data_IF_217435202582
#
_entry.id   IF_217435202582
#
_cell.length_a   1.000
_cell.length_b   1.000
_cell.length_c   1.000
_cell.angle_alpha   90.00
_cell.angle_beta   90.00
_cell.angle_gamma   90.00
#
_symmetry.space_group_name_H-M   'P 1'
#
loop_
_entity.id
_entity.type
_entity.pdbx_description
1 polymer ?
#
# COMPACT_ATOMS: atom_id res chain seq x y z
N UNK A 1 9.61 -24.87 -13.09
CA UNK A 1 8.95 -23.60 -13.51
C UNK A 1 8.42 -22.57 -12.23
N UNK A 2 7.78 -23.28 -11.52
CA UNK A 2 7.34 -22.22 -9.76
C UNK A 2 8.03 -21.54 -9.08
N UNK A 3 9.25 -22.14 -9.40
CA UNK A 3 10.06 -21.04 -8.25
C UNK A 3 10.78 -20.12 -9.24
N UNK A 4 11.03 -20.00 -10.88
CA UNK A 4 11.79 -19.37 -11.70
C UNK A 4 10.55 -17.92 -11.38
N UNK A 5 9.35 -18.56 -11.69
CA UNK A 5 7.81 -17.87 -11.95
C UNK A 5 8.18 -16.24 -10.40
N UNK A 6 8.50 -17.16 -9.53
CA UNK A 6 7.91 -16.36 -8.14
C UNK A 6 9.23 -15.33 -7.86
N UNK A 7 10.67 -15.60 -8.22
CA UNK A 7 11.76 -15.40 -8.47
C UNK A 7 11.26 -13.81 -9.56
N UNK A 8 10.77 -14.34 -10.57
CA UNK A 8 10.39 -12.78 -11.50
C UNK A 8 9.45 -12.16 -10.74
N UNK A 9 8.51 -12.63 -9.90
CA UNK A 9 7.16 -11.68 -9.66
C UNK A 9 7.99 -11.31 -8.20
N UNK A 10 8.95 -11.42 -7.34
CA UNK A 10 9.86 -10.80 -6.68
C UNK A 10 10.26 -9.82 -7.25
N UNK A 11 11.19 -10.08 -7.96
CA UNK A 11 12.04 -8.90 -8.76
C UNK A 11 11.27 -7.80 -9.96
N UNK A 12 10.16 -7.80 -10.12
CA UNK A 12 9.08 -7.51 -10.64
C UNK A 12 8.90 -6.10 -9.61
N UNK A 13 8.10 -7.29 -8.71
CA UNK A 13 7.13 -5.87 -7.58
C UNK A 13 8.90 -5.22 -6.64
N UNK A 14 9.65 -5.83 -6.41
CA UNK A 14 11.15 -4.73 -6.00
C UNK A 14 11.42 -4.09 -7.01
N UNK A 15 11.58 -3.88 -8.56
CA UNK A 15 11.60 -2.84 -9.07
C UNK A 15 10.68 -1.89 -9.58
N UNK A 16 9.40 -2.34 -9.09
CA UNK A 16 8.34 -1.57 -9.48
C UNK A 16 8.33 -0.27 -8.10
N UNK A 17 8.43 -1.29 -6.73
CA UNK A 17 8.41 -0.44 -5.41
C UNK A 17 9.36 0.78 -5.42
N UNK A 18 11.10 -0.03 -6.06
CA UNK A 18 11.55 0.94 -6.53
C UNK A 18 11.46 2.54 -7.42
N UNK A 19 10.68 2.05 -8.64
CA UNK A 19 10.32 3.34 -9.02
C UNK A 19 9.23 4.20 -8.82
N UNK A 20 8.06 3.08 -8.18
CA UNK A 20 7.18 4.20 -7.28
C UNK A 20 7.53 4.82 -6.30
N UNK A 21 8.56 4.68 -5.43
CA UNK A 21 9.40 5.35 -4.71
C UNK A 21 10.09 6.66 -4.87
N UNK A 22 10.86 6.50 -6.17
CA UNK A 22 11.26 8.16 -7.04
C UNK A 22 10.08 8.94 -7.47
N UNK A 23 9.15 8.02 -8.17
CA UNK A 23 7.51 8.11 -8.65
C UNK A 23 6.96 9.57 -7.60
N UNK A 24 6.27 8.87 -6.51
CA UNK A 24 6.07 9.78 -5.10
C UNK A 24 7.23 10.95 -4.82
N UNK A 25 8.50 10.49 -4.56
CA UNK A 25 9.24 12.27 -4.53
C UNK A 25 9.42 13.15 -5.60
N UNK A 26 9.01 12.95 -6.47
CA UNK A 26 8.79 13.37 -7.94
C UNK A 26 7.75 14.49 -8.28
N UNK A 27 5.86 13.78 -7.52
CA UNK A 27 4.98 14.22 -7.46
C UNK A 27 5.11 15.41 -6.86
N UNK A 28 4.41 16.46 -8.00
CA UNK A 28 3.77 17.53 -7.64
C UNK A 28 5.17 18.42 -7.28
N UNK A 29 6.33 18.25 -7.67
CA UNK A 29 7.65 18.73 -7.99
C UNK A 29 7.89 19.40 -9.21
N UNK A 30 7.01 19.53 -9.84
CA UNK A 30 7.05 19.86 -10.98
C UNK A 30 8.25 19.04 -12.17
N UNK A 31 9.26 18.36 -11.25
CA UNK A 31 9.89 17.42 -12.03
C UNK A 31 9.57 16.15 -13.05
N UNK A 32 9.90 15.99 -14.28
CA UNK A 32 9.19 15.10 -14.83
C UNK A 32 9.63 13.69 -14.07
N UNK A 33 8.12 12.93 -14.56
CA UNK A 33 8.65 11.30 -14.23
C UNK A 33 9.62 10.77 -14.90
N UNK A 34 10.34 10.62 -15.94
CA UNK A 34 10.98 10.39 -16.80
C UNK A 34 12.54 10.69 -16.92
N UNK A 35 12.07 12.19 -16.48
CA UNK A 35 13.29 12.99 -17.03
C UNK A 35 14.87 13.03 -15.39
N UNK A 36 15.87 12.81 -16.10
CA UNK A 36 16.83 12.44 -15.33
C UNK A 36 17.28 11.35 -14.94
N UNK A 37 18.67 11.24 -14.38
CA UNK A 37 19.08 9.83 -13.52
C UNK A 37 19.13 10.13 -12.32
N UNK A 38 18.79 8.62 -11.90
CA UNK A 38 18.77 8.35 -10.58
C UNK A 38 19.92 9.09 -9.67
N UNK A 39 20.19 9.93 -8.89
CA UNK A 39 21.41 10.32 -7.84
C UNK A 39 20.97 10.27 -6.34
N UNK A 40 22.43 10.10 -5.81
CA UNK A 40 22.59 9.45 -4.09
C UNK A 40 22.44 11.22 -3.89
N UNK A 41 21.61 10.93 -2.63
CA UNK A 41 20.92 12.09 -1.86
C UNK A 41 21.93 13.22 -1.20
N UNK A 42 23.42 12.11 -1.07
CA UNK A 42 24.27 12.59 -0.41
C UNK A 42 25.63 13.74 -1.01
N UNK A 43 25.43 12.76 -2.29
CA UNK A 43 26.88 13.08 -2.99
C UNK A 43 26.46 13.57 -4.59
N UNK A 44 25.25 13.81 -4.73
CA UNK A 44 24.43 14.33 -6.22
C UNK A 44 25.20 13.95 -6.95
N UNK A 45 25.97 12.54 -7.06
CA UNK A 45 26.85 11.47 -8.16
C UNK A 45 25.55 10.41 -8.82
N UNK A 46 25.21 10.39 -9.93
CA UNK A 46 24.61 9.72 -10.59
C UNK A 46 24.87 8.28 -10.33
N UNK A 47 23.47 7.64 -9.59
CA UNK A 47 23.78 6.05 -9.68
C UNK A 47 23.89 5.38 -11.02
N UNK A 48 24.94 4.26 -10.88
CA UNK A 48 24.93 3.06 -11.86
C UNK A 48 23.63 2.45 -11.93
N UNK A 49 23.81 1.67 -12.88
CA UNK A 49 22.61 0.68 -13.11
C UNK A 49 22.38 -0.17 -11.70
N UNK A 50 23.67 -0.74 -11.52
CA UNK A 50 23.89 -1.68 -10.19
C UNK A 50 23.63 -1.49 -8.87
N UNK A 51 23.85 0.06 -8.83
CA UNK A 51 23.53 0.20 -7.79
C UNK A 51 21.53 0.53 -8.05
N UNK A 52 21.07 0.50 -8.85
CA UNK A 52 19.68 0.37 -8.90
C UNK A 52 19.39 -1.01 -8.98
N UNK A 53 20.41 -2.06 -8.56
CA UNK A 53 19.34 -3.26 -8.59
C UNK A 53 18.45 -3.07 -6.88
N UNK A 54 17.39 -3.20 -6.67
CA UNK A 54 16.05 -3.51 -5.64
C UNK A 54 16.88 -4.24 -4.82
N UNK A 55 16.66 -3.85 -3.36
CA UNK A 55 17.32 -4.87 -2.40
C UNK A 55 18.54 -5.34 -2.09
N UNK A 56 19.41 -6.01 -3.50
CA UNK A 56 20.40 -6.47 -3.47
C UNK A 56 21.55 -5.36 -3.45
N UNK A 57 21.63 -4.41 -3.96
CA UNK A 57 22.45 -3.27 -4.05
C UNK A 57 22.83 -2.79 -2.60
N UNK A 58 22.09 -3.06 -1.97
CA UNK A 58 22.14 -2.46 -0.20
C UNK A 58 22.52 -3.31 0.14
N UNK A 59 21.97 -4.48 0.25
CA UNK A 59 22.70 -5.79 1.36
C UNK A 59 24.27 -5.78 0.32
N UNK A 60 24.38 -5.56 -1.01
CA UNK A 60 25.81 -5.74 -1.13
C UNK A 60 26.64 -4.55 -1.13
N UNK A 61 26.23 -3.74 -0.81
CA UNK A 61 26.96 -1.65 -0.24
C UNK A 61 26.42 -1.99 1.36
N UNK A 62 26.01 -2.97 2.17
CA UNK A 62 25.75 -2.76 3.72
C UNK A 62 25.10 -1.76 3.94
N UNK A 63 24.25 -1.66 3.33
CA UNK A 63 23.66 -0.28 3.59
C UNK A 63 24.46 0.83 3.20
N UNK A 64 25.43 1.32 2.75
CA UNK A 64 26.23 2.41 2.41
C UNK A 64 25.80 2.65 0.36
N UNK A 65 26.41 3.99 0.35
CA UNK A 65 26.27 4.44 -1.32
C UNK A 65 27.79 3.95 -1.43
N UNK A 66 27.34 3.76 -2.80
CA UNK A 66 28.45 3.16 -3.73
C UNK A 66 29.76 4.39 -4.11
N UNK A 67 29.29 5.88 -4.10
CA UNK A 67 30.02 6.68 -4.31
C UNK A 67 30.63 7.69 -3.17
N UNK A 68 29.98 7.23 -2.21
CA UNK A 68 30.17 8.36 -1.01
C UNK A 68 30.80 7.74 0.43
N UNK A 69 30.06 6.48 0.11
CA UNK A 69 29.80 5.88 1.74
C UNK A 69 28.73 6.45 2.42
N UNK A 70 28.06 7.05 2.40
CA UNK A 70 27.18 7.40 3.25
C UNK A 70 26.15 6.34 3.52
N UNK A 71 25.42 6.49 4.45
CA UNK A 71 24.32 5.60 5.03
C UNK A 71 22.90 6.04 4.25
N UNK A 72 22.78 4.61 3.47
CA UNK A 72 21.54 4.85 2.81
C UNK A 72 20.06 4.36 4.26
N UNK A 73 18.84 4.88 4.32
CA UNK A 73 18.12 4.52 4.58
C UNK A 73 17.07 3.30 4.44
N UNK A 74 17.04 2.00 5.26
CA UNK A 74 16.47 1.70 5.26
C UNK A 74 15.21 1.04 4.70
N UNK A 75 14.39 2.72 4.31
CA UNK A 75 12.65 2.39 4.28
C UNK A 75 12.77 2.03 2.80
N UNK A 76 13.89 2.35 1.84
CA UNK A 76 13.85 1.84 0.10
C UNK A 76 13.50 0.23 0.04
N UNK A 77 14.99 -0.51 0.79
CA UNK A 77 14.99 -1.82 0.45
C UNK A 77 13.79 -2.35 1.34
N UNK A 78 13.63 -2.48 2.50
CA UNK A 78 11.97 -2.67 3.20
C UNK A 78 10.84 -2.53 2.24
N UNK A 79 10.68 -1.24 1.71
CA UNK A 79 9.47 -1.15 0.46
C UNK A 79 9.63 -2.17 -0.54
N UNK A 80 10.79 -2.38 -1.10
CA UNK A 80 11.29 -3.07 -2.18
C UNK A 80 11.06 -4.69 -1.99
N UNK A 81 11.37 -4.90 -0.65
CA UNK A 81 11.06 -6.46 -0.29
C UNK A 81 9.78 -6.43 0.11
N UNK A 82 9.16 -5.68 0.85
CA UNK A 82 7.16 -5.83 0.92
C UNK A 82 6.59 -5.82 -0.15
N UNK A 83 7.05 -4.89 -1.50
CA UNK A 83 6.38 -5.21 -2.91
C UNK A 83 6.79 -6.58 -3.38
N UNK A 84 7.91 -6.97 -3.47
CA UNK A 84 8.06 -8.57 -4.00
C UNK A 84 7.45 -9.34 -2.95
N UNK A 85 7.33 -9.06 -2.22
CA UNK A 85 6.60 -10.48 -1.74
C UNK A 85 5.11 -10.16 -1.23
N UNK A 86 4.53 -9.55 -1.65
CA UNK A 86 2.94 -9.06 -1.65
C UNK A 86 2.99 -9.88 -3.39
N UNK A 87 4.08 -9.26 -4.55
CA UNK A 87 3.82 -9.90 -5.55
C UNK A 87 3.41 -11.46 -6.17
N UNK A 88 5.03 -11.69 -4.79
CA UNK A 88 4.97 -13.51 -4.89
C UNK A 88 3.64 -14.14 -4.65
N UNK A 89 3.04 -13.34 -3.33
CA UNK A 89 1.86 -13.50 -2.83
C UNK A 89 0.63 -13.74 -3.54
N UNK A 90 0.18 -12.21 -4.17
CA UNK A 90 -0.60 -12.56 -5.33
C UNK A 90 -0.43 -13.05 -6.24
N UNK A 91 0.84 -13.73 -6.93
CA UNK A 91 0.67 -14.90 -8.05
C UNK A 91 0.29 -15.87 -7.75
N UNK A 92 0.80 -16.26 -6.27
CA UNK A 92 0.40 -17.69 -5.22
C UNK A 92 -0.88 -17.89 -5.25
N UNK A 93 -1.77 -16.59 -5.16
CA UNK A 93 -2.87 -17.14 -4.84
C UNK A 93 -4.15 -16.90 -6.24
N UNK A 94 -3.48 -15.77 -7.26
CA UNK A 94 -4.54 -15.95 -8.16
C UNK A 94 -4.01 -16.76 -9.84
N UNK A 95 -2.82 -16.91 -9.48
CA UNK A 95 -2.24 -17.92 -10.41
C UNK A 95 -2.10 -16.81 -12.04
N UNK A 96 -1.73 -17.10 -13.18
CA UNK A 96 -1.45 -15.95 -14.07
C UNK A 96 -2.73 -15.84 -14.46
N UNK A 97 -3.48 -15.11 -14.14
CA UNK A 97 -4.63 -14.55 -14.66
C UNK A 97 -4.83 -12.84 -15.04
N UNK A 98 -6.00 -12.40 -16.01
CA UNK A 98 -6.26 -11.36 -15.67
C UNK A 98 -6.51 -10.42 -14.07
N UNK A 99 -6.86 -11.46 -13.36
CA UNK A 99 -6.65 -10.59 -11.62
C UNK A 99 -6.03 -10.50 -11.10
N UNK A 100 -4.43 -10.73 -11.51
CA UNK A 100 -3.24 -10.86 -10.96
C UNK A 100 -2.79 -9.50 -11.75
N UNK A 101 -2.86 -9.21 -12.99
CA UNK A 101 -2.50 -8.00 -13.53
C UNK A 101 -2.93 -6.80 -12.67
N UNK A 102 -4.15 -6.87 -12.68
CA UNK A 102 -5.29 -5.86 -11.82
C UNK A 102 -4.58 -5.70 -10.49
N UNK A 103 -4.47 -6.60 -9.76
CA UNK A 103 -4.37 -6.69 -8.51
C UNK A 103 -2.67 -6.16 -8.28
N UNK A 104 -1.80 -6.30 -9.28
CA UNK A 104 -0.80 -6.27 -9.35
C UNK A 104 -0.23 -4.62 -9.44
N UNK A 105 -1.30 -3.84 -10.16
CA UNK A 105 -1.24 -2.36 -10.32
C UNK A 105 -1.90 -1.87 -9.27
N UNK A 106 -2.90 -2.57 -8.52
CA UNK A 106 -3.48 -1.80 -7.13
C UNK A 106 -2.52 -1.93 -6.14
N UNK A 107 -1.77 -2.68 -5.65
CA UNK A 107 -0.67 -3.13 -5.08
C UNK A 107 0.18 -2.10 -5.48
N UNK A 108 0.79 -1.84 -6.77
CA UNK A 108 1.83 -0.85 -7.08
C UNK A 108 1.24 0.80 -6.47
N UNK A 109 0.08 0.65 -7.36
CA UNK A 109 -0.60 2.44 -6.71
C UNK A 109 -0.62 2.75 -5.11
N UNK A 110 -1.13 1.11 -4.38
CA UNK A 110 -0.91 1.37 -2.51
C UNK A 110 -0.45 1.98 -2.07
N UNK A 111 1.23 1.40 -2.45
CA UNK A 111 2.65 1.52 -1.84
C UNK A 111 2.89 3.18 -2.16
N UNK A 112 2.28 3.48 -3.80
CA UNK A 112 2.77 4.62 -4.06
C UNK A 112 1.92 5.47 -2.54
N UNK A 113 0.69 5.68 -2.37
CA UNK A 113 -0.70 6.22 -1.83
C UNK A 113 0.30 6.11 -0.34
N UNK A 114 0.49 5.03 -0.12
CA UNK A 114 1.12 4.84 1.31
C UNK A 114 2.22 5.48 1.85
N UNK A 115 3.11 5.62 0.76
CA UNK A 115 4.45 6.37 0.90
C UNK A 115 4.56 7.69 0.87
N UNK A 116 3.19 7.94 0.09
CA UNK A 116 3.30 9.64 -0.11
C UNK A 116 2.59 10.30 1.28
N UNK A 117 1.39 9.38 1.53
CA UNK A 117 1.01 9.47 2.77
C UNK A 117 1.70 9.70 4.24
N UNK A 118 2.53 8.92 4.40
CA UNK A 118 3.96 9.09 5.46
C UNK A 118 4.81 10.23 5.11
N UNK A 119 4.61 10.92 3.85
CA UNK A 119 5.55 12.02 4.15
C UNK A 119 4.93 13.01 3.65
N UNK A 120 3.79 13.71 3.18
CA UNK A 120 2.81 14.18 3.19
C UNK A 120 1.31 14.37 3.90
N UNK A 121 0.53 13.09 4.13
CA UNK A 121 -0.20 13.42 5.08
C UNK A 121 -1.48 13.53 4.26
N UNK A 122 -1.80 13.36 3.13
CA UNK A 122 -2.51 13.96 1.92
C UNK A 122 -2.04 12.67 0.89
N UNK A 123 -3.58 12.23 0.04
CA UNK A 123 -3.62 11.74 -0.79
C UNK A 123 -3.82 12.08 -2.30
N UNK A 124 -2.93 11.79 -3.17
CA UNK A 124 -2.58 12.12 -4.25
C UNK A 124 -3.63 11.38 -5.52
N UNK A 125 -4.95 12.52 -5.57
CA UNK A 125 -6.13 12.09 -6.34
C UNK A 125 -5.42 10.96 -7.67
N UNK A 126 -4.71 11.33 -8.48
CA UNK A 126 -4.26 10.47 -9.53
C UNK A 126 -3.92 9.12 -9.01
N UNK A 127 -3.28 9.11 -8.23
CA UNK A 127 -2.95 7.46 -7.83
C UNK A 127 -4.38 6.94 -7.40
N UNK A 128 -4.91 7.68 -6.71
CA UNK A 128 -6.00 7.16 -5.86
C UNK A 128 -7.06 6.65 -6.84
N UNK A 129 -7.19 7.46 -8.31
CA UNK A 129 -8.23 6.90 -8.98
C UNK A 129 -7.82 5.67 -9.93
N UNK A 130 -6.22 5.35 -9.97
CA UNK A 130 -5.48 4.43 -11.05
C UNK A 130 -6.26 3.10 -9.37
N UNK A 131 -5.79 3.10 -7.90
CA UNK A 131 -6.18 2.10 -7.44
C UNK A 131 -7.24 2.07 -7.74
N UNK A 132 -8.48 2.58 -7.22
CA UNK A 132 -9.86 2.19 -7.44
C UNK A 132 -10.05 1.58 -8.98
N UNK A 133 -9.91 2.23 -9.45
CA UNK A 133 -10.00 1.62 -10.91
C UNK A 133 -9.30 -0.06 -11.34
N UNK A 134 -8.69 -0.56 -10.88
CA UNK A 134 -7.50 -1.66 -10.50
C UNK A 134 -8.17 -2.72 -9.28
N UNK A 135 -8.44 -2.00 -8.76
CA UNK A 135 -9.63 -2.91 -7.55
C UNK A 135 -11.10 -2.92 -8.09
N UNK A 136 -11.54 -2.39 -8.44
CA UNK A 136 -12.91 -2.83 -9.66
C UNK A 136 -12.69 -3.53 -10.12
N UNK A 137 -12.20 -3.09 -11.35
CA UNK A 137 -11.40 -4.26 -12.19
C UNK A 137 -10.77 -5.71 -11.96
N UNK A 138 -10.08 -5.61 -11.13
CA UNK A 138 -10.11 -7.09 -10.44
C UNK A 138 -10.88 -7.71 -9.26
N UNK A 139 -11.75 -6.89 -8.78
CA UNK A 139 -13.24 -7.81 -8.46
C UNK A 139 -13.86 -8.12 -8.99
N UNK A 140 -14.08 -7.41 -10.33
CA UNK A 140 -15.07 -7.86 -11.45
C UNK A 140 -14.36 -9.11 -11.92
N UNK A 141 -13.12 -9.16 -12.60
CA UNK A 141 -12.33 -10.19 -13.15
C UNK A 141 -12.91 -11.68 -12.06
N UNK A 142 -12.81 -11.45 -10.26
CA UNK A 142 -12.76 -12.59 -9.96
C UNK A 142 -14.07 -12.92 -9.61
N UNK A 143 -15.62 -12.10 -10.22
CA UNK A 143 -16.91 -12.42 -9.39
C UNK A 143 -17.26 -13.47 -10.71
N UNK A 144 -17.87 -14.49 -10.39
CA UNK A 144 -18.29 -15.36 -11.36
C UNK A 144 -19.82 -15.18 -11.30
N UNK A 145 -20.46 -14.40 -11.04
CA UNK A 145 -21.45 -13.62 -11.39
C UNK A 145 -22.04 -11.96 -11.15
N UNK A 146 -22.83 -11.17 -11.68
CA UNK A 146 -22.85 -9.69 -11.55
C UNK A 146 -23.32 -9.61 -10.13
N UNK A 147 -24.25 -10.78 -9.22
CA UNK A 147 -25.02 -10.37 -7.79
C UNK A 147 -23.78 -10.04 -7.30
N UNK A 148 -22.75 -11.20 -7.69
CA UNK A 148 -21.80 -11.41 -6.45
C UNK A 148 -20.67 -10.15 -6.30
N UNK A 149 -20.35 -9.23 -7.49
CA UNK A 149 -19.76 -8.67 -7.80
C UNK A 149 -20.83 -6.98 -7.04
N UNK A 150 -21.99 -6.87 -7.28
CA UNK A 150 -22.86 -6.12 -6.55
C UNK A 150 -22.89 -6.02 -5.74
N UNK A 151 -22.54 -7.41 -4.56
CA UNK A 151 -22.97 -7.36 -3.43
C UNK A 151 -21.65 -6.76 -2.68
N UNK A 152 -20.05 -6.60 -3.42
CA UNK A 152 -18.83 -6.41 -3.21
C UNK A 152 -18.85 -4.65 -3.53
N UNK A 153 -19.31 -4.58 -4.03
CA UNK A 153 -19.49 -3.16 -4.05
C UNK A 153 -20.34 -2.54 -3.28
N UNK A 154 -21.62 -2.91 -3.26
CA UNK A 154 -22.55 -2.53 -1.62
C UNK A 154 -21.69 -2.86 -0.45
N UNK A 155 -20.99 -4.01 -0.40
CA UNK A 155 -20.02 -4.05 0.93
C UNK A 155 -19.08 -2.58 1.50
N UNK A 156 -18.13 -2.61 0.05
CA UNK A 156 -17.14 -1.64 -0.48
C UNK A 156 -17.46 0.12 -0.16
N UNK A 157 -18.90 0.28 -0.46
CA UNK A 157 -19.80 1.42 -0.46
C UNK A 157 -20.06 1.59 0.94
N UNK A 158 -20.64 0.53 1.49
CA UNK A 158 -21.02 0.77 3.00
C UNK A 158 -20.13 1.27 4.43
N UNK A 159 -18.35 0.56 3.97
CA UNK A 159 -17.41 0.72 4.14
C UNK A 159 -16.96 2.14 4.23
N UNK A 160 -16.93 2.61 3.09
CA UNK A 160 -16.44 3.90 2.58
C UNK A 160 -17.59 4.89 3.13
N UNK A 161 -18.44 4.66 3.14
CA UNK A 161 -19.70 5.68 3.53
C UNK A 161 -19.68 5.88 5.19
N UNK A 162 -19.20 4.58 5.91
CA UNK A 162 -19.04 4.91 7.51
C UNK A 162 -18.01 5.62 7.47
N UNK A 163 -16.77 6.12 6.86
CA UNK A 163 -15.76 6.56 7.63
C UNK A 163 -15.81 7.79 6.62
N UNK A 164 -16.69 8.18 5.72
CA UNK A 164 -17.53 9.41 5.33
C UNK A 164 -18.21 10.38 6.27
N UNK A 165 -18.75 9.19 6.82
CA UNK A 165 -19.77 9.72 8.31
C UNK A 165 -19.53 10.30 8.73
N UNK A 166 -17.55 9.46 9.15
CA UNK A 166 -16.84 9.91 10.53
C UNK A 166 -15.71 11.27 10.27
N UNK A 167 -15.73 11.32 8.92
CA UNK A 167 -14.87 12.61 8.34
C UNK A 167 -15.89 13.94 8.93
N UNK A 168 -17.41 13.62 7.86
CA UNK A 168 -18.58 14.52 8.41
C UNK A 168 -18.61 14.73 9.53
N UNK A 169 -19.28 13.81 10.55
CA UNK A 169 -19.20 13.90 11.61
C UNK A 169 -18.26 14.32 12.62
N UNK A 170 -17.04 13.98 12.60
CA UNK A 170 -16.00 14.62 13.31
C UNK A 170 -15.47 16.14 12.74
N UNK A 171 -16.03 16.73 11.54
CA UNK A 171 -15.49 18.18 11.12
C UNK A 171 -14.26 17.55 10.51
N UNK A 172 -13.91 16.74 10.07
CA UNK A 172 -12.43 16.67 9.46
C UNK A 172 -11.37 16.37 10.60
N UNK A 173 -11.74 16.40 11.82
CA UNK A 173 -10.55 16.05 12.87
C UNK A 173 -10.40 14.46 12.98
N UNK A 174 -11.08 13.64 12.91
CA UNK A 174 -10.65 12.39 12.95
C UNK A 174 -9.81 11.70 12.00
N UNK A 175 -10.14 12.22 10.69
CA UNK A 175 -9.88 11.04 9.66
C UNK A 175 -9.86 12.29 8.37
N UNK A 176 -8.95 11.93 7.17
CA UNK A 176 -9.23 12.65 6.01
C UNK A 176 -9.88 12.31 5.41
N UNK A 177 -10.73 12.84 4.19
CA UNK A 177 -11.82 13.10 3.04
C UNK A 177 -11.02 11.63 2.49
N UNK A 178 -9.82 11.29 2.39
CA UNK A 178 -9.75 10.60 1.35
C UNK A 178 -9.40 9.29 1.27
N UNK A 179 -9.32 8.97 2.88
CA UNK A 179 -9.29 7.85 3.08
C UNK A 179 -10.78 6.84 2.97
N UNK A 180 -11.81 7.57 2.52
CA UNK A 180 -12.90 6.89 2.73
C UNK A 180 -12.87 6.21 0.99
N UNK A 181 -12.46 7.20 -0.02
CA UNK A 181 -12.33 6.54 -1.44
C UNK A 181 -10.98 5.47 -1.51
N UNK A 182 -9.98 5.58 -0.69
CA UNK A 182 -8.99 4.59 -0.63
C UNK A 182 -10.04 3.25 0.23
N UNK A 183 -10.79 3.33 1.04
CA UNK A 183 -10.89 1.97 2.23
C UNK A 183 -12.02 1.19 0.92
N UNK A 184 -12.80 2.30 -0.02
CA UNK A 184 -13.60 1.66 -1.04
C UNK A 184 -12.98 0.74 -2.04
N UNK A 185 -11.65 1.45 -2.27
CA UNK A 185 -10.86 0.35 -3.15
C UNK A 185 -10.36 -1.19 -2.43
N UNK A 186 -9.73 -0.38 -1.06
CA UNK A 186 -9.34 -1.40 -0.63
C UNK A 186 -10.48 -3.14 -0.14
N UNK A 187 -11.76 -2.11 0.27
CA UNK A 187 -12.93 -3.13 0.67
C UNK A 187 -12.85 -4.17 -0.96
N UNK A 188 -12.74 -3.61 -1.94
CA UNK A 188 -12.79 -4.09 -3.54
C UNK A 188 -12.34 -4.90 -3.59
N UNK A 189 -10.74 -4.54 -3.21
CA UNK A 189 -9.43 -5.77 -3.10
C UNK A 189 -9.95 -6.93 -2.23
N UNK A 190 -10.33 -6.52 -0.89
CA UNK A 190 -10.62 -7.65 -0.13
C UNK A 190 -11.96 -8.91 -0.21
N UNK A 191 -12.68 -7.95 -1.00
CA UNK A 191 -13.86 -8.44 -1.00
C UNK A 191 -15.29 -9.64 0.23
N UNK A 192 -15.15 -10.69 0.11
CA UNK A 192 -15.89 -11.09 1.42
C UNK A 192 -15.01 -11.25 2.78
N UNK A 193 -13.86 -10.71 2.51
CA UNK A 193 -13.15 -10.35 4.35
C UNK A 193 -13.15 -9.32 4.21
N UNK A 194 -13.79 -8.05 3.71
CA UNK A 194 -13.53 -6.67 3.16
C UNK A 194 -13.85 -5.76 5.03
N UNK A 195 -14.78 -6.24 5.23
CA UNK A 195 -15.19 -6.53 7.04
C UNK A 195 -14.09 -6.72 8.00
N UNK A 196 -13.92 -7.76 7.96
CA UNK A 196 -12.42 -8.17 8.65
C UNK A 196 -11.38 -7.01 8.68
N UNK A 197 -10.87 -7.00 7.05
CA UNK A 197 -9.70 -5.80 7.00
C UNK A 197 -10.32 -4.52 7.78
N UNK A 198 -11.33 -4.12 7.72
CA UNK A 198 -11.51 -2.50 8.19
C UNK A 198 -11.44 -3.06 9.71
N UNK A 199 -11.95 -3.99 10.38
CA UNK A 199 -11.54 -3.96 11.60
C UNK A 199 -10.21 -4.28 11.85
N UNK A 200 -9.46 -5.02 11.24
CA UNK A 200 -7.66 -5.34 11.61
C UNK A 200 -6.90 -3.24 11.56
N UNK A 201 -7.52 -2.86 10.59
CA UNK A 201 -7.38 -1.88 10.62
C UNK A 201 -7.31 -0.65 11.33
N UNK A 202 -7.99 -0.76 12.06
CA UNK A 202 -8.36 0.03 13.79
C UNK A 202 -7.87 -1.27 14.46
N UNK A 203 -7.88 -1.40 14.51
CA UNK A 203 -7.03 -3.18 15.50
C UNK A 203 -5.40 -2.33 15.36
N UNK A 204 -4.75 -2.44 14.12
CA UNK A 204 -3.43 -2.32 14.14
C UNK A 204 -2.90 -0.71 14.27
N UNK A 205 -4.03 -0.09 13.85
CA UNK A 205 -4.03 1.91 14.15
C UNK A 205 -3.77 2.17 15.80
N UNK A 206 -5.02 1.29 16.50
CA UNK A 206 -4.61 1.41 17.69
C UNK A 206 -3.80 0.99 18.81
N UNK A 207 -3.47 -0.18 18.19
CA UNK A 207 -1.95 -1.17 18.61
C UNK A 207 -1.32 0.14 18.79
N UNK A 208 -0.56 0.78 17.60
CA UNK A 208 0.73 1.46 17.31
C UNK A 208 0.12 3.34 17.72
N UNK A 209 -0.80 3.27 17.79
CA UNK A 209 -1.20 4.94 18.88
C UNK A 209 -1.08 4.38 20.17
N UNK A 210 -1.34 3.62 20.50
CA UNK A 210 -1.39 3.27 22.39
C UNK A 210 0.49 2.79 22.57
N UNK A 211 0.81 2.44 21.82
CA UNK A 211 2.39 2.25 21.88
C UNK A 211 3.05 3.43 21.79
N UNK A 212 2.71 4.33 20.90
CA UNK A 212 2.97 6.05 20.70
C UNK A 212 2.79 6.82 22.08
N UNK A 213 1.57 6.62 22.37
CA UNK A 213 1.42 6.94 23.45
C UNK A 213 2.46 6.91 24.77
N UNK A 214 2.48 5.40 25.16
CA UNK A 214 3.56 5.03 26.18
C UNK A 214 5.27 5.22 25.95
N UNK A 215 5.38 5.82 24.92
CA UNK A 215 6.72 5.66 24.37
C UNK A 215 6.88 7.04 24.48
N UNK A 216 6.11 7.96 24.74
CA UNK A 216 5.98 9.95 24.78
C UNK A 216 5.12 10.06 25.98
N UNK A 217 5.58 9.96 27.37
CA UNK A 217 5.29 10.71 28.63
C UNK A 217 4.79 12.23 28.31
N UNK A 218 5.51 12.84 27.52
CA UNK A 218 5.22 14.85 27.65
C UNK A 218 3.77 14.51 26.95
N UNK A 219 3.05 13.65 26.54
CA UNK A 219 2.12 14.26 25.60
C UNK A 219 2.83 14.51 24.10
N UNK A 220 2.21 13.52 22.76
CA UNK A 220 1.96 14.30 21.58
C UNK A 220 1.61 15.45 21.61
N UNK A 221 2.59 16.28 20.71
CA UNK A 221 2.30 17.66 20.94
C UNK A 221 0.33 17.46 19.72
N UNK A 222 -0.36 17.65 20.70
CA UNK A 222 -1.79 18.10 19.51
C UNK A 222 -1.90 18.78 18.21
N UNK A 223 -1.47 17.85 17.25
CA UNK A 223 -1.11 17.72 15.99
C UNK A 223 -0.10 17.22 14.91
N UNK A 224 0.41 16.07 15.47
CA UNK A 224 0.77 14.72 15.28
C UNK A 224 0.03 14.19 14.55
N UNK A 225 -0.65 14.51 13.38
CA UNK A 225 -1.49 13.70 12.22
C UNK A 225 -1.17 12.35 12.10
N UNK A 226 -1.41 10.84 12.41
CA UNK A 226 -1.00 9.75 12.13
C UNK A 226 -1.73 9.49 10.76
N UNK A 227 -0.68 9.41 9.95
CA UNK A 227 -1.52 8.86 8.61
C UNK A 227 -1.91 7.32 8.91
N UNK A 228 -3.29 7.87 8.49
CA UNK A 228 -4.46 6.75 8.46
C UNK A 228 -4.41 5.22 7.40
N UNK A 229 -3.61 5.74 6.11
CA UNK A 229 -3.40 5.09 5.19
C UNK A 229 -2.76 3.93 4.95
N UNK A 230 -1.72 3.77 5.60
CA UNK A 230 -0.70 2.76 5.91
C UNK A 230 -1.57 1.63 6.83
N UNK A 231 -2.18 2.01 8.14
CA UNK A 231 -3.23 1.01 8.58
C UNK A 231 -4.22 0.37 8.31
N UNK A 232 -4.92 1.12 7.11
CA UNK A 232 -5.93 0.64 6.54
C UNK A 232 -5.30 -0.25 5.32
N UNK A 233 -4.03 0.07 4.90
CA UNK A 233 -3.56 -0.88 3.56
C UNK A 233 -3.19 -2.26 4.41
N UNK A 234 -2.52 -2.18 5.65
CA UNK A 234 -1.64 -3.30 6.72
C UNK A 234 -3.43 -4.09 6.91
N UNK A 235 -4.34 -3.63 7.38
CA UNK A 235 -5.42 -4.29 7.71
C UNK A 235 -6.33 -4.98 6.47
N UNK A 236 -6.43 -4.56 5.35
CA UNK A 236 -7.27 -4.88 4.44
C UNK A 236 -6.34 -5.88 3.49
N UNK A 237 -4.71 -6.04 3.39
CA UNK A 237 -4.45 -6.84 2.80
C UNK A 237 -3.57 -8.06 3.75
N UNK A 238 -3.69 -7.84 5.25
CA UNK A 238 -3.97 -9.00 5.87
C UNK A 238 -5.42 -9.65 6.03
N UNK A 239 -6.50 -9.27 5.85
CA UNK A 239 -7.47 -9.88 5.78
C UNK A 239 -7.45 -10.47 4.60
N UNK A 240 -6.60 -9.99 3.43
CA UNK A 240 -6.83 -10.93 1.82
C UNK A 240 -5.90 -11.73 2.16
N UNK A 241 -4.69 -11.54 2.76
CA UNK A 241 -3.70 -12.83 2.36
C UNK A 241 -3.92 -14.11 3.22
N UNK A 242 -4.77 -13.58 4.94
CA UNK A 242 -5.35 -14.64 6.01
C UNK A 242 -6.61 -15.37 5.20
N UNK A 243 -7.28 -14.99 4.45
CA UNK A 243 -8.69 -14.51 4.20
C UNK A 243 -9.54 -15.37 5.26
N UNK A 244 -8.90 -14.86 6.87
CA UNK A 244 -9.39 -14.86 7.95
C UNK A 244 -10.74 -14.21 8.10
N UNK A 245 -12.05 -14.48 7.95
CA UNK A 245 -13.02 -13.92 8.51
C UNK A 245 -13.54 -14.25 9.84
N UNK A 246 -13.52 -13.06 10.44
CA UNK A 246 -13.98 -12.79 11.87
C UNK A 246 -14.97 -12.65 12.11
N UNK A 247 -16.10 -12.69 11.18
CA UNK A 247 -17.31 -12.61 11.22
C UNK A 247 -18.35 -14.14 10.50
N UNK A 248 -17.71 -14.99 10.38
CA UNK A 248 -17.78 -16.83 10.44
C UNK A 248 -18.59 -17.26 11.19
N UNK A 249 -18.38 -17.04 11.82
CA UNK A 249 -19.11 -17.31 13.44
C UNK A 249 -20.66 -16.44 13.71
N UNK A 250 -20.94 -15.45 12.81
CA UNK A 250 -22.45 -14.81 12.40
C UNK A 250 -23.27 -15.64 11.80
N UNK A 251 -22.85 -16.31 10.51
CA UNK A 251 -23.36 -16.66 9.05
C UNK A 251 -23.34 -18.48 9.57
N UNK A 252 -23.64 -19.32 10.81
CA UNK A 252 -23.43 -20.57 10.66
C UNK A 252 -25.38 -20.81 11.74
N UNK A 253 -26.01 -21.21 10.49
CA UNK A 253 -27.23 -20.92 10.44
C UNK A 253 -28.22 -21.60 11.83
#
# INVERSE_FOLDING_TARGET
>A
MQFLLAFSFFALGAIVASFVGVLVERLYTGQGFLSGRSRCNACNTPLTPLALVPVISYVALQGRAHCCGARLPLRAPLTEALLGVLFVGAYADLGLSFALLYFLISLSALLGLVLYDLSHQILPPSLLIIFIAASVAMRYALSPSLATFSSSCITAALIALALALIHFFSRGRAMGFADAPLAFGLALLAGPTALTGFVFSFWIGAGIGIGLLFTRPRGSRMGVEVPFAPFLAAGFLLAYFTQWNLFAFIAIP
#
